data_IF_187829786248
#
_entry.id   IF_187829786248
#
_cell.length_a   1.000
_cell.length_b   1.000
_cell.length_c   1.000
_cell.angle_alpha   90.00
_cell.angle_beta   90.00
_cell.angle_gamma   90.00
#
_symmetry.space_group_name_H-M   'P 1'
#
loop_
_entity.id
_entity.type
_entity.pdbx_description
1 polymer ?
#
# COMPACT_ATOMS: atom_id res chain seq x y z
N UNK A 1 -34.48 2.91 21.01
CA UNK A 1 -33.81 3.92 21.16
C UNK A 1 -32.58 3.31 22.01
N UNK A 2 -31.52 3.39 20.74
CA UNK A 2 -30.43 2.55 20.95
C UNK A 2 -29.37 3.54 21.33
N UNK A 3 -28.28 4.17 22.07
CA UNK A 3 -27.68 5.13 22.76
C UNK A 3 -26.89 5.11 21.54
N UNK A 4 -26.64 6.41 20.97
CA UNK A 4 -25.67 7.04 20.18
C UNK A 4 -24.55 7.47 21.12
N UNK A 5 -23.42 6.82 21.49
CA UNK A 5 -22.17 7.16 22.86
C UNK A 5 -21.72 7.79 21.99
N UNK A 6 -21.54 9.20 21.80
CA UNK A 6 -20.36 10.49 21.97
C UNK A 6 -19.00 9.73 21.68
N UNK A 7 -18.98 9.02 20.83
CA UNK A 7 -17.19 8.62 19.81
C UNK A 7 -16.76 9.97 19.36
N UNK A 8 -16.32 10.56 20.47
CA UNK A 8 -14.83 11.20 19.57
C UNK A 8 -14.33 10.76 19.12
N UNK A 9 -14.11 10.98 18.05
CA UNK A 9 -12.60 10.49 17.38
C UNK A 9 -11.39 10.03 17.94
N UNK A 10 -11.08 10.29 19.12
CA UNK A 10 -9.85 9.96 19.93
C UNK A 10 -9.28 8.66 19.10
N UNK A 11 -10.18 7.66 18.63
CA UNK A 11 -9.33 6.67 18.36
C UNK A 11 -8.17 6.88 16.69
N UNK A 12 -9.12 8.10 15.63
CA UNK A 12 -7.98 8.50 15.00
C UNK A 12 -6.71 9.65 15.21
N UNK A 13 -7.10 10.26 16.51
CA UNK A 13 -6.10 11.20 16.80
C UNK A 13 -5.21 10.36 17.65
N UNK A 14 -5.31 9.26 18.33
CA UNK A 14 -4.71 8.21 18.94
C UNK A 14 -3.89 7.15 17.65
N UNK A 15 -4.90 7.01 16.28
CA UNK A 15 -3.99 6.21 15.65
C UNK A 15 -3.04 7.34 14.75
N UNK A 16 -3.49 8.42 14.38
CA UNK A 16 -2.55 9.23 13.82
C UNK A 16 -1.19 9.49 14.82
N UNK A 17 -1.04 9.79 16.07
CA UNK A 17 0.20 9.59 16.81
C UNK A 17 0.76 8.58 17.00
N UNK A 18 0.38 7.52 16.88
CA UNK A 18 0.67 6.34 16.87
C UNK A 18 1.14 5.60 15.46
N UNK A 19 0.62 6.46 14.57
CA UNK A 19 1.42 6.30 12.73
C UNK A 19 2.45 7.32 12.74
N UNK A 20 2.27 8.18 13.58
CA UNK A 20 3.71 8.94 13.28
C UNK A 20 4.85 8.61 13.89
N UNK A 21 4.74 8.52 15.62
CA UNK A 21 5.92 7.53 16.35
C UNK A 21 6.37 6.07 15.48
N UNK A 22 5.53 5.44 14.81
CA UNK A 22 6.06 4.63 13.34
C UNK A 22 6.59 5.10 12.47
N UNK A 23 6.13 5.82 11.89
CA UNK A 23 6.57 6.73 11.10
C UNK A 23 7.77 7.21 11.21
N UNK A 24 8.40 7.37 12.58
CA UNK A 24 9.39 8.15 12.97
C UNK A 24 10.35 6.73 13.48
N UNK A 25 10.04 5.59 13.79
CA UNK A 25 10.76 4.39 14.31
C UNK A 25 11.23 3.69 12.48
N UNK A 26 10.39 3.97 11.71
CA UNK A 26 10.31 3.61 9.95
C UNK A 26 12.06 4.54 9.46
N UNK A 27 11.95 5.80 9.97
CA UNK A 27 13.19 6.28 9.64
C UNK A 27 14.41 5.73 10.17
N UNK A 28 14.45 5.63 11.46
CA UNK A 28 15.46 5.17 11.84
C UNK A 28 16.24 4.03 11.88
N UNK A 29 15.43 2.92 11.72
CA UNK A 29 15.80 1.33 11.12
C UNK A 29 15.07 0.57 9.91
N UNK A 30 15.78 1.83 8.09
CA UNK A 30 14.79 1.27 7.27
C UNK A 30 14.86 -0.32 6.80
N UNK A 31 15.23 -1.35 7.51
CA UNK A 31 15.70 -2.78 7.49
C UNK A 31 14.72 -3.82 7.80
N UNK A 32 14.36 -3.24 8.78
CA UNK A 32 13.26 -3.50 10.11
C UNK A 32 12.13 -3.11 9.42
N UNK A 33 11.83 -2.06 8.98
CA UNK A 33 10.57 -2.01 7.74
C UNK A 33 10.26 -2.73 6.47
N UNK A 34 11.76 -2.59 5.80
CA UNK A 34 11.25 -3.72 4.65
C UNK A 34 10.79 -4.85 5.53
N UNK A 35 11.61 -5.59 6.28
CA UNK A 35 11.29 -7.00 6.88
C UNK A 35 9.66 -6.60 7.69
N UNK A 36 9.25 -5.95 8.36
CA UNK A 36 7.99 -6.12 8.60
C UNK A 36 6.88 -6.03 7.60
N UNK A 37 7.15 -5.30 6.70
CA UNK A 37 6.26 -4.98 5.57
C UNK A 37 6.31 -6.23 4.39
N UNK A 38 7.46 -7.03 4.61
CA UNK A 38 7.45 -8.53 3.82
C UNK A 38 6.64 -9.78 4.84
N UNK A 39 6.91 -9.63 6.42
CA UNK A 39 6.14 -10.53 7.57
C UNK A 39 4.66 -10.22 7.08
N UNK A 40 4.32 -9.17 6.73
CA UNK A 40 2.79 -8.88 7.21
C UNK A 40 2.10 -9.32 5.21
N UNK A 41 2.88 -8.75 4.27
CA UNK A 41 2.22 -9.31 3.10
C UNK A 41 2.68 -10.71 3.12
N UNK A 42 3.53 -11.25 3.78
CA UNK A 42 3.92 -12.95 3.38
C UNK A 42 2.67 -13.70 4.64
N UNK A 43 2.06 -13.16 5.99
CA UNK A 43 1.01 -13.55 6.28
C UNK A 43 -0.34 -13.46 5.46
N UNK A 44 -0.12 -12.16 4.85
CA UNK A 44 -1.38 -12.11 4.00
C UNK A 44 -2.05 -13.27 3.04
N UNK A 45 -0.24 -13.22 2.19
CA UNK A 45 -0.37 -14.12 0.88
C UNK A 45 -0.83 -16.24 1.62
N UNK A 46 -0.35 -16.04 2.78
CA UNK A 46 -0.42 -17.45 3.66
C UNK A 46 -1.88 -17.39 3.81
N UNK A 47 -2.58 -16.57 4.28
CA UNK A 47 -4.21 -16.26 4.53
C UNK A 47 -5.31 -16.63 3.21
N UNK A 48 -4.42 -15.57 2.41
CA UNK A 48 -5.31 -15.58 0.92
C UNK A 48 -5.14 -16.84 0.54
N UNK A 49 -4.12 -17.97 0.96
CA UNK A 49 -4.05 -19.01 -0.29
C UNK A 49 -4.66 -20.19 0.76
N UNK A 50 -4.59 -19.98 1.71
CA UNK A 50 -5.34 -21.28 2.83
C UNK A 50 -7.00 -20.71 2.42
N UNK A 51 -7.30 -19.62 2.98
CA UNK A 51 -8.82 -19.25 2.23
C UNK A 51 -9.00 -19.59 1.14
N UNK A 52 -8.01 -19.69 0.23
CA UNK A 52 -8.46 -19.87 -1.42
C UNK A 52 -8.44 -21.64 -1.33
N UNK A 53 -7.73 -22.17 -1.19
CA UNK A 53 -7.76 -23.43 -0.95
C UNK A 53 -9.34 -24.05 -0.04
N UNK A 54 -9.39 -23.43 0.75
CA UNK A 54 -10.89 -23.90 2.06
C UNK A 54 -12.18 -23.40 0.86
N UNK A 55 -12.28 -22.55 0.27
CA UNK A 55 -12.99 -21.89 -1.10
C UNK A 55 -13.52 -23.17 -1.86
N UNK A 56 -11.97 -23.63 -2.23
CA UNK A 56 -12.21 -24.22 -3.54
C UNK A 56 -12.66 -25.75 -2.97
N UNK A 57 -12.51 -26.01 -2.07
CA UNK A 57 -13.01 -27.49 -1.39
C UNK A 57 -14.36 -27.37 -0.81
N UNK A 58 -14.93 -25.89 -0.49
CA UNK A 58 -16.45 -26.30 -0.14
C UNK A 58 -17.07 -25.77 -1.36
N UNK A 59 -16.58 -25.09 -2.17
CA UNK A 59 -17.21 -24.75 -3.78
C UNK A 59 -17.02 -25.73 -4.74
N UNK A 60 -16.67 -27.01 -4.66
CA UNK A 60 -16.40 -27.46 -5.48
C UNK A 60 -17.68 -28.49 -6.38
N UNK A 61 -18.49 -28.21 -5.36
CA UNK A 61 -19.99 -29.11 -5.22
C UNK A 61 -21.26 -27.89 -5.96
N UNK A 62 -21.01 -26.60 -6.12
CA UNK A 62 -21.68 -25.72 -6.50
C UNK A 62 -21.35 -25.18 -7.98
N UNK A 63 -20.07 -24.97 -8.37
CA UNK A 63 -19.26 -24.46 -9.74
C UNK A 63 -18.37 -25.46 -9.64
N UNK A 64 -18.48 -25.92 -11.06
CA UNK A 64 -16.74 -26.26 -11.63
C UNK A 64 -15.72 -24.91 -11.65
N UNK A 65 -15.11 -25.20 -10.49
CA UNK A 65 -13.86 -24.36 -10.00
C UNK A 65 -12.98 -25.39 -11.00
N UNK A 66 -12.49 -24.20 -11.98
CA UNK A 66 -11.16 -24.80 -12.85
C UNK A 66 -10.04 -24.87 -11.72
N UNK A 67 -8.66 -26.40 -11.76
CA UNK A 67 -8.08 -26.96 -11.12
C UNK A 67 -6.62 -25.34 -11.36
N UNK A 68 -6.86 -24.55 -11.74
CA UNK A 68 -6.12 -23.48 -12.07
C UNK A 68 -6.23 -22.38 -10.85
N UNK A 69 -7.58 -22.60 -10.13
CA UNK A 69 -7.78 -21.93 -8.96
C UNK A 69 -6.92 -22.11 -7.75
N UNK A 70 -6.88 -23.59 -7.75
CA UNK A 70 -6.46 -24.36 -6.76
C UNK A 70 -4.91 -24.09 -6.81
N UNK A 71 -4.17 -23.79 -8.29
CA UNK A 71 -2.79 -24.06 -8.29
C UNK A 71 -2.44 -22.18 -8.35
N UNK A 72 -3.21 -21.53 -8.48
CA UNK A 72 -2.88 -20.14 -7.82
C UNK A 72 -2.99 -19.67 -6.03
N UNK A 73 -4.10 -20.52 -5.53
CA UNK A 73 -4.05 -20.70 -4.00
C UNK A 73 -2.61 -21.54 -3.56
N UNK A 74 -2.11 -22.48 -3.74
CA UNK A 74 -0.92 -22.91 -3.94
C UNK A 74 0.32 -22.24 -3.68
N UNK A 75 0.32 -21.66 -5.03
CA UNK A 75 1.65 -20.70 -5.55
C UNK A 75 1.46 -19.39 -4.42
N UNK A 76 0.07 -18.76 -3.67
CA UNK A 76 0.30 -18.05 -2.71
C UNK A 76 0.81 -18.33 -1.50
N UNK A 77 0.48 -19.68 -1.44
CA UNK A 77 0.75 -20.26 -0.04
C UNK A 77 2.58 -20.16 0.00
N UNK A 78 3.14 -20.55 -1.15
CA UNK A 78 4.43 -21.20 -1.61
C UNK A 78 5.15 -19.68 -1.31
N UNK A 79 4.31 -18.53 -2.47
CA UNK A 79 5.03 -17.29 -1.86
C UNK A 79 5.15 -16.73 -0.76
N UNK A 80 4.00 -16.49 0.06
CA UNK A 80 4.02 -16.51 1.56
C UNK A 80 4.49 -16.59 2.37
N UNK A 81 5.03 -18.25 2.19
CA UNK A 81 5.77 -18.98 3.17
C UNK A 81 7.38 -18.47 3.27
N UNK A 82 7.81 -18.29 1.87
CA UNK A 82 9.38 -17.97 1.06
C UNK A 82 9.05 -16.33 2.08
N UNK A 83 8.31 -15.30 1.47
CA UNK A 83 8.46 -14.16 2.17
C UNK A 83 8.65 -14.23 3.50
N UNK A 84 8.13 -14.67 4.79
CA UNK A 84 8.00 -15.69 5.96
C UNK A 84 9.51 -15.80 6.28
N UNK A 85 9.98 -16.77 5.73
CA UNK A 85 11.47 -17.39 5.88
C UNK A 85 12.65 -16.59 5.24
N UNK A 86 12.20 -15.92 4.49
CA UNK A 86 13.78 -14.60 4.09
C UNK A 86 12.69 -13.42 3.61
N UNK A 87 12.35 -12.87 4.50
CA UNK A 87 12.23 -11.35 5.06
C UNK A 87 12.94 -10.44 4.33
N UNK A 88 14.18 -10.36 3.92
CA UNK A 88 14.93 -9.23 3.30
C UNK A 88 14.77 -9.69 1.99
N UNK A 89 14.16 -10.97 1.32
CA UNK A 89 14.40 -11.10 -0.12
C UNK A 89 12.94 -10.85 -0.60
N UNK A 90 11.70 -10.85 0.36
CA UNK A 90 10.18 -10.66 0.37
C UNK A 90 10.29 -8.70 0.13
N UNK A 91 11.09 -8.42 1.01
CA UNK A 91 10.98 -6.70 0.71
C UNK A 91 10.95 -6.38 -0.45
N UNK A 92 12.63 -6.63 -0.64
CA UNK A 92 12.93 -6.66 -2.24
C UNK A 92 11.93 -6.64 -2.99
N UNK A 93 11.25 -7.75 -3.21
CA UNK A 93 10.21 -8.15 -4.48
C UNK A 93 9.19 -7.44 -4.06
N UNK A 94 8.77 -7.05 -3.05
CA UNK A 94 7.29 -5.88 -3.17
C UNK A 94 8.20 -4.86 -3.35
N UNK A 95 9.27 -3.96 -3.02
CA UNK A 95 9.55 -3.34 -3.82
C UNK A 95 9.64 -2.62 -5.19
N UNK A 96 10.29 -3.79 -5.75
CA UNK A 96 9.90 -3.88 -7.06
C UNK A 96 8.83 -4.45 -7.47
N UNK A 97 8.00 -4.93 -6.98
CA UNK A 97 6.53 -4.99 -7.56
C UNK A 97 6.65 -3.74 -7.36
N UNK A 98 6.47 -2.90 -6.42
CA UNK A 98 6.02 -1.21 -6.24
C UNK A 98 6.34 -0.77 -7.22
N UNK A 99 7.65 -0.48 -7.65
CA UNK A 99 8.29 0.01 -8.45
C UNK A 99 8.11 -0.09 -9.94
N UNK A 100 7.51 -1.29 -10.49
CA UNK A 100 6.97 -2.05 -11.35
C UNK A 100 5.62 -0.99 -11.39
N UNK A 101 4.66 -1.05 -10.28
CA UNK A 101 3.28 -0.11 -10.79
C UNK A 101 4.15 1.38 -10.94
N UNK A 102 4.58 2.17 -10.05
CA UNK A 102 5.12 3.59 -9.95
C UNK A 102 5.79 3.71 -11.26
N UNK A 103 6.24 3.03 -11.93
CA UNK A 103 6.98 2.92 -13.50
C UNK A 103 5.79 2.92 -14.19
N UNK A 104 4.62 2.04 -14.26
CA UNK A 104 3.08 1.92 -15.22
C UNK A 104 2.48 3.64 -15.00
N UNK A 105 2.33 3.55 -13.41
CA UNK A 105 1.16 4.96 -13.28
C UNK A 105 2.23 6.05 -14.28
N UNK A 106 3.75 6.74 -14.02
CA UNK A 106 3.88 7.79 -14.51
C UNK A 106 4.19 7.73 -15.70
N UNK A 107 3.90 6.50 -16.38
CA UNK A 107 3.49 6.63 -18.25
C UNK A 107 2.32 6.87 -18.04
N UNK A 108 0.98 6.62 -17.72
CA UNK A 108 -0.33 6.63 -17.63
C UNK A 108 -0.41 8.26 -17.03
N UNK A 109 0.35 8.94 -16.28
CA UNK A 109 0.13 10.42 -16.25
C UNK A 109 1.22 11.14 -17.33
N UNK A 110 1.94 10.77 -17.79
CA UNK A 110 2.45 11.33 -18.46
C UNK A 110 1.70 11.47 -19.79
N UNK A 111 0.74 10.16 -20.66
CA UNK A 111 -0.24 10.50 -21.31
C UNK A 111 -1.40 10.99 -20.98
N UNK A 112 -1.66 10.84 -19.87
CA UNK A 112 -2.84 11.70 -19.85
C UNK A 112 -2.54 12.84 -19.75
N UNK A 113 -1.01 13.65 -19.51
CA UNK A 113 -1.19 15.18 -19.33
C UNK A 113 -0.74 15.44 -20.24
N UNK A 114 -0.34 14.81 -21.74
CA UNK A 114 -0.02 15.13 -22.87
C UNK A 114 -1.47 15.58 -23.63
N UNK A 115 -2.54 13.98 -23.48
CA UNK A 115 -3.89 14.14 -23.69
C UNK A 115 -4.45 15.72 -23.20
N UNK A 116 -4.31 16.37 -22.01
CA UNK A 116 -4.93 17.36 -21.02
C UNK A 116 -4.45 18.44 -21.63
N UNK A 117 -3.04 18.51 -22.40
CA UNK A 117 -2.52 19.78 -22.97
C UNK A 117 -3.31 20.17 -24.26
N UNK A 118 -3.79 19.13 -24.78
CA UNK A 118 -4.84 19.64 -25.97
C UNK A 118 -6.05 20.18 -25.24
N UNK A 119 -6.11 19.92 -24.60
CA UNK A 119 -7.80 20.60 -23.93
C UNK A 119 -6.99 21.99 -23.28
N UNK A 120 -6.78 22.15 -23.25
CA UNK A 120 -6.71 23.66 -22.97
C UNK A 120 -6.37 23.84 -21.84
N UNK A 121 -6.75 22.28 -20.10
CA UNK A 121 -5.89 22.91 -18.51
C UNK A 121 -4.79 23.31 -18.23
N UNK A 122 -4.93 24.29 -17.61
CA UNK A 122 -4.16 24.79 -16.64
C UNK A 122 -2.58 23.90 -16.13
N UNK A 123 -3.22 22.68 -15.62
CA UNK A 123 -2.51 21.85 -14.75
C UNK A 123 -1.75 21.04 -15.52
N UNK A 124 -2.01 20.95 -16.75
CA UNK A 124 -0.93 20.04 -17.41
C UNK A 124 0.77 19.98 -17.35
N UNK A 125 1.39 21.11 -16.63
CA UNK A 125 2.76 20.98 -16.48
C UNK A 125 2.60 20.46 -15.18
N UNK A 126 2.20 20.25 -13.87
CA UNK A 126 2.12 19.58 -12.80
C UNK A 126 1.97 18.05 -12.93
N UNK A 127 1.16 17.76 -14.11
CA UNK A 127 0.89 16.16 -14.41
C UNK A 127 2.35 15.94 -14.97
N UNK A 128 2.70 16.80 -15.68
CA UNK A 128 4.27 15.87 -16.38
C UNK A 128 4.93 16.42 -15.43
N UNK A 129 5.32 16.98 -14.65
CA UNK A 129 6.20 16.75 -13.54
C UNK A 129 5.84 15.86 -12.76
N UNK A 130 5.00 15.61 -12.09
CA UNK A 130 4.28 14.11 -11.48
C UNK A 130 4.99 12.84 -11.77
N UNK A 131 4.55 12.47 -12.86
CA UNK A 131 4.40 11.75 -14.21
C UNK A 131 6.26 11.57 -14.25
N UNK A 132 7.35 12.13 -14.20
CA UNK A 132 8.47 12.38 -14.48
C UNK A 132 9.18 11.83 -13.02
N UNK A 133 8.76 12.76 -12.30
CA UNK A 133 9.11 11.82 -10.82
C UNK A 133 8.76 10.56 -10.34
N UNK A 134 7.28 10.01 -11.26
CA UNK A 134 7.15 8.73 -10.86
C UNK A 134 7.66 7.66 -11.66
N UNK A 135 8.41 7.91 -12.41
CA UNK A 135 9.31 7.10 -12.94
C UNK A 135 10.89 7.32 -12.30
N UNK A 136 11.19 8.72 -11.78
CA UNK A 136 12.62 8.76 -11.64
C UNK A 136 12.45 8.28 -10.29
N UNK A 137 11.31 7.77 -9.46
CA UNK A 137 11.38 7.24 -8.22
C UNK A 137 11.21 5.58 -8.26
N UNK A 138 10.42 5.12 -9.42
CA UNK A 138 10.59 3.68 -9.84
C UNK A 138 11.49 3.46 -9.82
N UNK A 139 12.73 4.13 -10.83
CA UNK A 139 14.30 3.70 -11.60
C UNK A 139 14.96 3.81 -10.18
N UNK A 140 14.77 4.63 -8.90
CA UNK A 140 15.68 4.74 -7.54
C UNK A 140 15.18 3.70 -6.63
N UNK A 141 13.78 2.77 -6.68
CA UNK A 141 13.26 1.90 -6.45
C UNK A 141 14.01 0.73 -6.38
N UNK A 142 14.57 0.71 -7.72
CA UNK A 142 14.64 -0.56 -8.71
C UNK A 142 15.95 -0.91 -8.16
N UNK A 143 17.03 0.12 -8.46
CA UNK A 143 18.84 0.37 -7.73
C UNK A 143 18.47 -0.63 -6.47
N UNK A 144 17.93 0.29 -5.81
CA UNK A 144 17.79 0.38 -4.07
C UNK A 144 16.68 -0.04 -3.42
N UNK A 145 16.18 -1.23 -2.80
CA UNK A 145 15.10 -1.33 -2.01
C UNK A 145 14.79 -0.58 -0.50
N UNK A 146 15.76 -0.46 -0.18
CA UNK A 146 16.06 0.36 0.93
C UNK A 146 15.59 2.09 0.91
N UNK A 147 15.77 2.47 -0.11
CA UNK A 147 14.84 3.45 -0.82
C UNK A 147 13.16 3.74 -0.50
N UNK A 148 12.74 2.23 -0.95
CA UNK A 148 11.24 1.65 -0.45
C UNK A 148 10.92 2.31 0.38
N UNK A 149 11.35 1.89 1.82
CA UNK A 149 11.62 1.97 2.90
C UNK A 149 11.54 3.26 3.49
N UNK A 150 12.59 4.33 3.01
CA UNK A 150 12.25 5.92 2.99
C UNK A 150 11.12 6.22 2.30
N UNK A 151 11.13 6.02 1.42
CA UNK A 151 9.41 6.67 0.44
C UNK A 151 8.22 6.55 1.50
N UNK A 152 8.38 5.39 1.59
CA UNK A 152 6.65 4.38 2.45
C UNK A 152 6.97 5.54 4.10
N UNK A 153 7.68 5.83 4.69
CA UNK A 153 8.44 6.32 5.72
C UNK A 153 7.90 7.91 5.18
N UNK A 154 8.14 8.69 4.60
CA UNK A 154 7.65 9.93 4.00
C UNK A 154 6.56 10.21 4.07
N UNK A 155 5.89 8.95 3.08
CA UNK A 155 3.97 8.76 2.57
C UNK A 155 3.25 8.57 4.09
N UNK A 156 3.91 7.61 4.98
CA UNK A 156 3.27 7.23 5.90
C UNK A 156 3.15 8.38 7.20
N UNK A 157 4.30 9.47 7.38
CA UNK A 157 3.95 10.60 8.22
C UNK A 157 3.31 11.96 7.40
N UNK A 158 3.08 11.90 6.07
CA UNK A 158 2.24 12.71 5.23
C UNK A 158 1.02 12.09 5.63
N UNK A 159 0.26 10.95 5.82
CA UNK A 159 -0.73 10.13 5.73
C UNK A 159 -1.43 10.72 7.40
N UNK A 160 -0.54 10.47 8.46
CA UNK A 160 -0.41 10.34 9.78
C UNK A 160 -0.79 12.32 9.80
N UNK A 161 -0.06 12.77 9.61
CA UNK A 161 -0.48 14.52 9.44
C UNK A 161 -1.93 14.89 8.93
N UNK A 162 -2.11 14.05 7.41
CA UNK A 162 -3.30 14.25 6.85
C UNK A 162 -4.49 14.09 7.64
N UNK A 163 -4.27 12.78 8.39
CA UNK A 163 -5.83 12.11 9.04
C UNK A 163 -5.46 13.16 10.49
N UNK A 164 -5.05 13.80 10.70
CA UNK A 164 -4.91 14.48 12.18
C UNK A 164 -5.54 15.63 11.76
N UNK A 165 -5.44 16.56 10.69
CA UNK A 165 -6.09 17.18 9.99
C UNK A 165 -7.22 17.18 9.67
N UNK A 166 -7.76 16.21 9.19
CA UNK A 166 -9.38 15.37 8.90
C UNK A 166 -9.76 15.20 10.25
N UNK A 167 -9.14 15.01 10.90
CA UNK A 167 -9.80 14.50 12.84
C UNK A 167 -10.75 15.95 12.51
N UNK A 168 -9.64 17.06 13.26
CA UNK A 168 -10.05 18.51 13.18
C UNK A 168 -10.65 19.29 12.62
N UNK A 169 -10.78 18.30 11.36
CA UNK A 169 -11.95 19.00 10.00
C UNK A 169 -13.50 18.88 10.62
N UNK A 170 -13.50 17.41 10.93
CA UNK A 170 -14.58 16.55 11.09
C UNK A 170 -14.94 17.01 12.38
N UNK A 171 -14.25 16.82 13.73
CA UNK A 171 -14.74 17.85 14.64
C UNK A 171 -15.56 19.07 14.82
N UNK A 172 -14.67 20.28 13.82
CA UNK A 172 -15.32 20.91 13.73
C UNK A 172 -16.91 21.43 13.01
N UNK A 173 -17.22 20.07 11.75
CA UNK A 173 -18.47 20.55 11.11
C UNK A 173 -19.69 19.45 11.58
N UNK A 174 -19.19 18.87 13.01
CA UNK A 174 -20.27 18.31 14.10
C UNK A 174 -20.76 19.07 14.90
N UNK A 175 -19.64 20.12 15.18
CA UNK A 175 -20.12 21.15 16.16
C UNK A 175 -20.64 22.34 15.31
N UNK A 176 -21.17 22.56 14.18
CA UNK A 176 -22.24 23.76 13.53
C UNK A 176 -23.43 23.29 13.41
#
# INVERSE_FOLDING_TARGET
MATLKKKWDWSLILAGILLLACGLLCCFAPNLTLATIAMIAGVGFLLSGVLGIVFYVRFRSMMSVSGWSLAYAILDVLIGLMFVLHPLVGGAAISWLVALCFLVFGLFEIFAAMKSKSIGFSAWGIGLFSGIVNIVCAIMLFVSPILFSLLVAVFVLWRGVAMIAEGVTVGKIVYR
#
